data_IF_686511969349
#
_entry.id   IF_686511969349
#
_cell.length_a   1.000
_cell.length_b   1.000
_cell.length_c   1.000
_cell.angle_alpha   90.00
_cell.angle_beta   90.00
_cell.angle_gamma   90.00
#
_symmetry.space_group_name_H-M   'P 1'
#
loop_
_entity.id
_entity.type
_entity.pdbx_description
1 polymer ?
#
# COMPACT_ATOMS: atom_id res chain seq x y z
N UNK A 1 27.81 -28.21 -57.83
CA UNK A 1 28.02 -26.89 -57.83
C UNK A 1 27.12 -25.95 -58.85
N UNK A 2 26.16 -25.63 -57.87
CA UNK A 2 25.53 -24.12 -58.65
C UNK A 2 25.54 -23.23 -57.38
N UNK A 3 25.77 -22.12 -57.99
CA UNK A 3 26.04 -21.06 -57.40
C UNK A 3 24.89 -19.96 -57.77
N UNK A 4 23.80 -19.57 -56.72
CA UNK A 4 22.73 -18.93 -56.66
C UNK A 4 22.98 -17.33 -56.31
N UNK A 5 23.14 -16.79 -57.36
CA UNK A 5 23.13 -15.17 -57.17
C UNK A 5 21.67 -14.98 -56.60
N UNK A 6 22.00 -14.19 -54.87
CA UNK A 6 21.26 -13.65 -54.59
C UNK A 6 21.45 -11.80 -55.40
N UNK A 7 20.25 -11.77 -56.65
CA UNK A 7 20.41 -10.21 -56.82
C UNK A 7 20.16 -9.50 -55.65
N UNK A 8 21.07 -8.48 -55.17
CA UNK A 8 20.96 -7.38 -54.35
C UNK A 8 19.52 -6.20 -55.05
N UNK A 9 18.22 -6.65 -54.43
CA UNK A 9 17.15 -5.53 -54.63
C UNK A 9 17.96 -3.77 -54.65
N UNK A 10 19.02 -2.87 -55.47
CA UNK A 10 19.39 -1.62 -54.80
C UNK A 10 17.57 -1.13 -54.68
N UNK A 11 17.65 -0.30 -53.35
CA UNK A 11 16.85 0.43 -52.87
C UNK A 11 17.13 1.91 -53.50
N UNK A 12 16.39 1.78 -54.63
CA UNK A 12 16.50 3.47 -55.06
C UNK A 12 15.58 4.35 -53.97
N UNK A 13 15.98 5.55 -53.48
CA UNK A 13 16.19 6.55 -53.05
C UNK A 13 14.56 7.08 -52.86
N UNK A 14 13.56 6.53 -52.58
CA UNK A 14 11.98 6.89 -52.70
C UNK A 14 12.03 8.56 -52.78
N UNK A 15 11.07 9.30 -53.52
CA UNK A 15 11.40 10.62 -53.54
C UNK A 15 10.17 10.95 -52.64
N UNK A 16 10.40 11.14 -51.29
CA UNK A 16 9.94 11.44 -50.12
C UNK A 16 9.11 12.89 -50.38
N UNK A 17 8.96 13.84 -50.87
CA UNK A 17 8.89 15.01 -51.71
C UNK A 17 7.69 15.60 -52.90
N UNK A 18 7.04 14.15 -52.88
CA UNK A 18 5.78 13.92 -53.68
C UNK A 18 4.77 14.60 -53.29
N UNK A 19 3.62 15.35 -54.04
CA UNK A 19 2.44 15.66 -53.63
C UNK A 19 1.53 14.88 -53.37
N UNK A 20 0.87 15.30 -52.33
CA UNK A 20 -0.61 14.31 -52.25
C UNK A 20 -1.60 14.30 -53.62
N UNK A 21 -1.31 14.53 -54.47
CA UNK A 21 -1.93 14.63 -55.64
C UNK A 21 -1.41 13.36 -56.65
N UNK A 22 -0.31 13.11 -56.69
CA UNK A 22 0.82 12.90 -57.14
C UNK A 22 0.63 11.15 -56.50
N UNK A 23 0.85 11.04 -55.29
CA UNK A 23 0.54 10.45 -54.43
C UNK A 23 -0.25 9.57 -54.71
N UNK A 24 -1.54 10.13 -54.77
CA UNK A 24 -3.04 9.57 -54.97
C UNK A 24 -3.08 8.80 -56.37
N UNK A 25 -1.81 8.95 -57.48
CA UNK A 25 -1.84 8.08 -58.45
C UNK A 25 -1.10 6.95 -58.41
N UNK A 26 -0.45 6.89 -57.84
CA UNK A 26 0.55 5.67 -57.90
C UNK A 26 -0.01 3.97 -57.55
N UNK A 27 0.41 3.21 -57.62
CA UNK A 27 -0.22 1.67 -57.38
C UNK A 27 -0.17 1.95 -55.76
N UNK A 28 -0.82 1.28 -54.96
CA UNK A 28 -1.24 0.94 -53.80
C UNK A 28 -0.40 0.55 -53.25
N UNK A 29 0.28 -0.08 -53.45
CA UNK A 29 1.72 -0.58 -53.04
C UNK A 29 2.90 0.23 -52.65
N UNK A 30 2.91 1.37 -53.99
CA UNK A 30 4.00 2.01 -53.55
C UNK A 30 3.63 3.55 -52.92
N UNK A 31 1.84 4.23 -52.56
CA UNK A 31 1.23 5.03 -52.22
C UNK A 31 1.56 4.78 -50.22
N UNK A 32 1.27 3.61 -49.90
CA UNK A 32 1.33 2.46 -48.77
C UNK A 32 2.79 2.69 -48.29
N UNK A 33 3.77 2.45 -49.43
CA UNK A 33 5.40 2.65 -48.54
C UNK A 33 5.80 3.93 -48.50
N UNK A 34 5.36 4.84 -49.32
CA UNK A 34 6.02 6.46 -49.19
C UNK A 34 5.45 7.61 -48.12
N UNK A 35 4.09 6.67 -47.86
CA UNK A 35 2.92 7.26 -46.46
C UNK A 35 3.86 6.63 -45.31
N UNK A 36 4.26 5.17 -45.41
CA UNK A 36 5.13 4.84 -44.28
C UNK A 36 5.87 5.35 -43.87
N UNK A 37 7.01 5.48 -45.10
CA UNK A 37 8.43 6.24 -44.27
C UNK A 37 8.37 7.66 -44.14
N UNK A 38 7.10 8.52 -45.05
CA UNK A 38 6.89 9.60 -43.97
C UNK A 38 6.73 9.41 -42.75
N UNK A 39 5.92 8.74 -42.39
CA UNK A 39 5.71 8.40 -41.08
C UNK A 39 6.51 8.10 -40.04
N UNK A 40 7.32 7.50 -40.74
CA UNK A 40 8.55 7.34 -39.88
C UNK A 40 9.79 7.94 -40.15
N UNK A 41 9.97 8.64 -41.43
CA UNK A 41 10.98 10.18 -41.25
C UNK A 41 10.40 11.12 -39.77
N UNK A 42 8.64 11.52 -40.43
CA UNK A 42 8.56 12.21 -39.08
C UNK A 42 8.42 12.48 -37.36
N UNK A 43 8.66 11.00 -37.46
CA UNK A 43 8.56 10.23 -36.22
C UNK A 43 9.91 9.82 -36.09
N UNK A 44 10.67 10.09 -36.58
CA UNK A 44 12.82 9.76 -36.43
C UNK A 44 13.26 10.35 -35.08
N UNK A 45 13.01 11.40 -35.04
CA UNK A 45 13.00 12.31 -33.52
C UNK A 45 12.61 11.47 -32.60
N UNK A 46 11.12 11.75 -32.57
CA UNK A 46 10.54 11.28 -31.76
C UNK A 46 10.49 10.01 -31.01
N UNK A 47 11.03 9.03 -31.62
CA UNK A 47 11.19 7.74 -31.13
C UNK A 47 12.39 7.70 -30.06
N UNK A 48 13.70 8.34 -30.32
CA UNK A 48 14.64 8.89 -29.54
C UNK A 48 14.47 9.67 -28.50
N UNK A 49 13.30 10.45 -28.52
CA UNK A 49 13.14 11.17 -27.44
C UNK A 49 12.45 10.72 -26.45
N UNK A 50 11.39 9.47 -26.94
CA UNK A 50 10.84 8.78 -26.05
C UNK A 50 11.67 7.74 -25.14
N UNK A 51 12.90 7.31 -26.26
CA UNK A 51 13.78 6.18 -25.27
C UNK A 51 14.23 6.68 -24.48
N UNK A 52 15.06 8.24 -24.48
CA UNK A 52 14.98 9.16 -23.50
C UNK A 52 14.59 9.23 -22.61
N UNK A 53 13.16 9.67 -22.41
CA UNK A 53 11.88 9.37 -21.45
C UNK A 53 11.79 8.41 -20.08
N UNK A 54 12.12 7.39 -21.04
CA UNK A 54 12.08 5.73 -20.65
C UNK A 54 13.13 5.55 -19.81
N UNK A 55 14.33 5.79 -20.49
CA UNK A 55 16.11 5.81 -19.70
C UNK A 55 15.55 6.59 -18.40
N UNK A 56 15.49 8.14 -18.56
CA UNK A 56 15.26 8.70 -17.34
C UNK A 56 14.11 8.34 -16.48
N UNK A 57 13.16 7.67 -16.52
CA UNK A 57 12.14 7.05 -15.71
C UNK A 57 12.87 6.11 -14.91
N UNK A 58 13.31 4.78 -15.69
CA UNK A 58 14.08 3.55 -14.72
C UNK A 58 15.05 4.19 -14.38
N UNK A 59 16.41 5.20 -14.57
CA UNK A 59 17.36 5.04 -13.44
C UNK A 59 16.79 6.21 -12.54
N UNK A 60 15.82 6.79 -12.76
CA UNK A 60 15.32 7.72 -11.48
C UNK A 60 14.55 6.79 -10.53
N UNK A 61 13.69 5.99 -10.75
CA UNK A 61 13.40 4.45 -10.33
C UNK A 61 14.30 4.04 -9.33
N UNK A 62 15.02 3.59 -10.32
CA UNK A 62 16.27 2.81 -9.58
C UNK A 62 16.79 3.52 -8.49
N UNK A 63 17.13 4.69 -8.59
CA UNK A 63 17.85 5.82 -7.75
C UNK A 63 17.09 5.97 -6.57
N UNK A 64 15.97 6.59 -6.03
CA UNK A 64 14.74 6.47 -5.59
C UNK A 64 14.68 5.73 -5.30
N UNK A 65 14.41 4.12 -5.61
CA UNK A 65 14.34 2.92 -4.17
C UNK A 65 15.52 2.67 -3.96
N UNK A 66 17.14 3.11 -4.14
CA UNK A 66 18.04 2.92 -3.48
C UNK A 66 18.22 4.27 -2.52
N UNK A 67 17.71 5.16 -2.13
CA UNK A 67 17.79 6.37 -1.57
C UNK A 67 16.57 5.91 -0.48
N UNK A 68 15.35 5.35 -0.77
CA UNK A 68 14.40 5.06 0.43
C UNK A 68 14.83 3.93 1.11
N UNK A 69 15.26 2.66 0.61
CA UNK A 69 16.06 1.63 1.41
C UNK A 69 16.57 1.89 2.10
N UNK A 70 18.01 3.16 1.73
CA UNK A 70 18.87 3.45 2.98
C UNK A 70 18.20 4.57 3.87
N UNK A 71 17.29 5.40 3.77
CA UNK A 71 16.63 5.98 4.43
C UNK A 71 15.65 5.33 5.44
N UNK A 72 15.02 3.89 5.07
CA UNK A 72 14.45 3.02 5.65
C UNK A 72 15.50 2.42 6.96
N UNK A 73 16.71 2.35 6.43
CA UNK A 73 17.95 1.70 7.09
C UNK A 73 18.12 2.49 8.25
N UNK A 74 18.24 4.16 7.76
CA UNK A 74 19.14 4.55 8.88
C UNK A 74 18.20 5.75 9.46
N UNK A 75 16.65 5.94 9.44
CA UNK A 75 16.35 6.54 9.76
C UNK A 75 14.84 6.28 9.71
N UNK A 76 14.53 4.54 10.34
CA UNK A 76 13.12 4.05 10.28
C UNK A 76 12.31 5.13 10.78
N UNK A 77 12.13 6.06 11.74
CA UNK A 77 10.67 6.78 12.53
C UNK A 77 10.66 7.81 11.45
N UNK A 78 11.69 8.39 11.12
CA UNK A 78 11.41 9.28 9.70
C UNK A 78 11.06 8.85 8.71
N UNK A 79 11.08 7.89 7.97
CA UNK A 79 11.01 7.37 6.87
C UNK A 79 9.39 6.62 7.24
N UNK A 80 8.78 6.33 8.80
CA UNK A 80 7.35 5.54 8.37
C UNK A 80 6.68 6.81 8.44
N UNK A 81 7.11 8.13 9.79
CA UNK A 81 5.86 8.97 9.45
C UNK A 81 6.11 10.06 8.11
N UNK A 82 7.22 10.28 7.38
CA UNK A 82 7.04 10.66 5.83
C UNK A 82 6.22 9.61 5.55
N UNK A 83 6.06 8.26 5.17
CA UNK A 83 5.44 7.91 4.44
C UNK A 83 3.97 7.78 4.55
N UNK A 84 3.65 7.94 6.27
CA UNK A 84 2.23 7.62 7.05
C UNK A 84 1.75 9.42 6.16
N UNK A 85 2.28 10.16 6.30
CA UNK A 85 1.98 11.24 5.79
C UNK A 85 2.11 11.60 4.36
N UNK A 86 2.63 10.97 3.84
CA UNK A 86 2.17 11.04 1.96
C UNK A 86 0.90 10.16 1.65
N UNK A 87 1.07 8.91 2.40
CA UNK A 87 0.16 8.31 2.16
C UNK A 87 -1.54 9.02 2.64
N UNK A 88 -1.53 9.70 3.87
CA UNK A 88 -2.70 10.56 4.13
C UNK A 88 -3.27 11.90 3.25
N UNK A 89 -2.02 12.49 2.44
CA UNK A 89 -2.21 13.83 1.94
C UNK A 89 -1.72 13.80 0.40
N UNK A 90 -1.72 13.03 0.00
CA UNK A 90 -1.16 12.74 -1.56
C UNK A 90 -2.90 12.44 -2.34
N UNK A 91 -3.60 11.54 -1.68
CA UNK A 91 -4.69 11.05 -2.42
C UNK A 91 -5.92 12.08 -2.19
N UNK A 92 -5.86 12.62 -1.29
CA UNK A 92 -6.53 13.95 -1.14
C UNK A 92 -6.11 14.63 -2.06
N UNK A 93 -4.81 15.05 -2.14
CA UNK A 93 -4.69 16.15 -3.23
C UNK A 93 -5.20 16.22 -4.53
N UNK A 94 -5.25 14.68 -5.01
CA UNK A 94 -5.76 13.86 -6.10
C UNK A 94 -7.14 14.02 -6.13
N UNK A 95 -7.68 14.00 -5.19
CA UNK A 95 -9.45 13.82 -4.96
C UNK A 95 -9.95 15.49 -5.06
N UNK A 96 -9.31 16.40 -4.64
CA UNK A 96 -9.53 18.07 -4.59
C UNK A 96 -9.16 18.14 -5.85
N UNK A 97 -8.12 17.95 -6.65
CA UNK A 97 -8.06 18.55 -8.46
C UNK A 97 -8.85 17.66 -9.01
N UNK A 98 -9.51 16.46 -9.13
CA UNK A 98 -10.46 15.50 -9.75
C UNK A 98 -12.18 15.94 -9.16
N UNK A 99 -12.39 16.55 -8.24
CA UNK A 99 -13.66 16.63 -7.87
C UNK A 99 -14.17 15.27 -7.24
N UNK A 100 -13.79 14.00 -6.48
CA UNK A 100 -14.00 13.21 -6.14
C UNK A 100 -14.52 13.31 -4.44
N UNK A 101 -15.65 13.90 -4.44
CA UNK A 101 -16.12 14.37 -3.12
C UNK A 101 -16.94 13.37 -2.45
N UNK A 102 -17.15 12.06 -3.13
CA UNK A 102 -17.31 10.48 -2.28
C UNK A 102 -16.35 10.20 -0.88
N UNK A 103 -15.02 10.07 -1.87
CA UNK A 103 -13.96 9.98 -1.32
C UNK A 103 -13.13 10.90 -0.26
N UNK A 104 -13.39 12.26 0.10
CA UNK A 104 -13.21 13.26 0.72
C UNK A 104 -14.02 13.03 2.06
N UNK A 105 -15.55 12.68 1.96
CA UNK A 105 -16.39 12.40 3.06
C UNK A 105 -15.78 11.27 3.49
N UNK A 106 -15.64 10.21 2.93
CA UNK A 106 -15.60 8.87 3.81
C UNK A 106 -13.86 9.29 4.16
N UNK A 107 -13.08 9.61 3.83
CA UNK A 107 -11.53 10.19 4.60
C UNK A 107 -11.93 10.54 5.45
N UNK A 108 -12.51 12.02 5.25
CA UNK A 108 -12.84 13.17 6.70
C UNK A 108 -13.26 12.13 7.85
N UNK A 109 -14.37 11.60 7.82
CA UNK A 109 -14.88 10.81 8.72
C UNK A 109 -14.08 10.01 9.14
N UNK A 110 -13.28 8.91 8.78
CA UNK A 110 -12.09 7.93 9.39
C UNK A 110 -10.89 8.65 9.93
N UNK A 111 -10.92 10.15 9.27
CA UNK A 111 -9.39 10.63 9.99
C UNK A 111 -9.94 11.76 11.23
N UNK A 112 -11.09 12.41 11.35
CA UNK A 112 -11.48 12.47 12.63
C UNK A 112 -11.52 11.56 13.66
N UNK A 113 -12.02 9.92 13.64
CA UNK A 113 -12.19 9.24 14.11
C UNK A 113 -10.76 8.89 14.73
N UNK A 114 -9.68 8.23 14.00
CA UNK A 114 -8.40 8.15 13.84
C UNK A 114 -7.91 9.11 14.87
N UNK A 115 -8.00 10.65 14.40
CA UNK A 115 -7.29 11.57 15.17
C UNK A 115 -7.70 11.44 16.46
N UNK A 116 -8.81 11.40 16.45
CA UNK A 116 -9.15 11.19 18.28
C UNK A 116 -8.54 10.17 18.70
N UNK A 117 -8.74 9.07 18.56
CA UNK A 117 -8.09 7.93 18.76
C UNK A 117 -6.59 7.48 19.09
N UNK A 118 -6.02 8.76 18.01
CA UNK A 118 -4.24 9.26 17.99
C UNK A 118 -4.40 9.67 19.07
N UNK A 119 -4.81 10.77 19.06
CA UNK A 119 -4.72 11.81 20.30
C UNK A 119 -4.75 11.20 21.77
N UNK A 120 -5.79 10.55 22.04
CA UNK A 120 -5.77 9.82 23.30
C UNK A 120 -4.64 8.69 23.72
N UNK A 121 -4.64 7.78 22.74
CA UNK A 121 -2.93 7.42 23.02
C UNK A 121 -1.95 7.95 23.19
N UNK A 122 -2.00 9.51 22.38
CA UNK A 122 -0.81 10.08 22.93
C UNK A 122 -0.65 10.83 24.16
N UNK A 123 -1.29 10.96 24.80
CA UNK A 123 -1.70 12.23 25.80
C UNK A 123 -1.29 11.31 27.43
N UNK A 124 -0.30 11.53 27.93
CA UNK A 124 -0.07 11.18 29.61
C UNK A 124 -0.59 12.03 31.12
N UNK A 125 -1.16 11.20 31.49
CA UNK A 125 -0.84 9.53 31.58
C UNK A 125 -2.13 8.70 31.06
N UNK A 126 -1.55 7.73 30.46
CA UNK A 126 -2.51 6.71 29.63
C UNK A 126 -3.74 6.13 30.66
N UNK A 127 -4.72 6.17 30.54
CA UNK A 127 -5.61 5.48 31.17
C UNK A 127 -5.64 3.95 30.59
N UNK A 128 -6.02 3.23 31.68
CA UNK A 128 -5.88 1.27 31.25
C UNK A 128 -6.82 1.22 30.37
N UNK A 129 -7.77 2.28 29.90
CA UNK A 129 -8.80 1.64 28.68
C UNK A 129 -8.32 2.16 27.45
N UNK A 130 -7.58 3.11 27.61
CA UNK A 130 -6.98 3.64 26.16
C UNK A 130 -6.51 2.73 25.69
N UNK A 131 -5.58 2.15 25.58
CA UNK A 131 -5.16 0.77 24.95
C UNK A 131 -6.33 -0.33 24.29
N UNK A 132 -7.09 -0.70 25.14
CA UNK A 132 -8.48 -1.48 24.65
C UNK A 132 -9.26 -0.98 23.37
N UNK A 133 -9.53 0.55 23.50
CA UNK A 133 -9.92 1.46 22.68
C UNK A 133 -9.40 1.45 21.37
N UNK A 134 -7.97 1.56 21.50
CA UNK A 134 -7.37 2.08 20.03
C UNK A 134 -6.91 0.60 19.09
N UNK A 135 -7.38 -0.83 19.89
CA UNK A 135 -6.55 -1.92 19.39
C UNK A 135 -8.06 -2.35 19.20
N UNK A 136 -9.57 -1.73 19.52
CA UNK A 136 -10.81 -2.54 19.14
C UNK A 136 -10.96 -1.50 18.02
N UNK A 137 -10.97 -0.26 17.60
CA UNK A 137 -11.06 0.45 16.74
C UNK A 137 -10.40 -0.21 15.44
N UNK A 138 -8.95 -0.21 15.63
CA UNK A 138 -8.14 -1.08 14.41
C UNK A 138 -8.01 -2.14 14.25
N UNK A 139 -8.59 -3.12 15.43
CA UNK A 139 -8.75 -4.34 14.79
C UNK A 139 -10.14 -4.54 13.85
N UNK A 140 -11.26 -3.41 14.06
CA UNK A 140 -12.61 -3.23 13.29
C UNK A 140 -12.18 -2.62 11.97
N UNK A 141 -11.44 -1.83 11.98
CA UNK A 141 -10.82 -1.06 10.23
C UNK A 141 -10.05 -2.57 9.77
N UNK A 142 -9.03 -3.46 10.25
CA UNK A 142 -8.31 -4.33 9.53
C UNK A 142 -9.46 -5.28 8.85
N UNK A 143 -10.87 -5.55 9.88
CA UNK A 143 -11.63 -6.42 9.19
C UNK A 143 -13.00 -6.18 8.08
N UNK A 144 -13.17 -5.04 8.47
CA UNK A 144 -13.63 -4.09 7.48
C UNK A 144 -12.95 -4.18 5.97
N UNK A 145 -11.21 -3.20 6.28
CA UNK A 145 -10.62 -3.70 4.81
C UNK A 145 -10.07 -4.82 4.43
N UNK A 146 -10.10 -5.63 4.90
CA UNK A 146 -9.97 -7.11 4.71
C UNK A 146 -11.53 -7.57 4.07
N UNK A 147 -12.46 -7.49 4.17
CA UNK A 147 -13.95 -7.60 4.14
C UNK A 147 -14.02 -7.35 2.37
N UNK A 148 -13.70 -5.61 2.67
CA UNK A 148 -13.89 -5.60 1.35
C UNK A 148 -13.21 -5.37 0.28
N UNK A 149 -11.76 -5.94 0.86
CA UNK A 149 -11.09 -6.22 -0.20
C UNK A 149 -11.09 -7.86 -0.65
N UNK A 150 -11.77 -8.30 0.05
CA UNK A 150 -12.09 -9.95 -0.68
C UNK A 150 -13.49 -9.88 -1.80
N UNK A 151 -14.40 -8.71 -1.22
CA UNK A 151 -15.24 -8.78 -1.70
C UNK A 151 -15.29 -8.27 -3.29
N UNK A 152 -14.37 -6.61 -3.27
CA UNK A 152 -14.18 -6.07 -4.42
C UNK A 152 -13.20 -7.08 -5.31
N UNK A 153 -12.42 -7.95 -5.06
CA UNK A 153 -11.53 -8.91 -5.42
C UNK A 153 -12.16 -10.00 -6.02
N UNK A 154 -13.48 -10.35 -5.51
CA UNK A 154 -14.52 -11.35 -6.33
C UNK A 154 -15.31 -10.52 -7.33
N UNK A 155 -15.93 -9.85 -6.84
CA UNK A 155 -16.38 -8.98 -8.04
C UNK A 155 -15.68 -8.55 -9.41
N UNK A 156 -14.27 -8.41 -9.23
CA UNK A 156 -13.80 -8.24 -10.27
C UNK A 156 -13.21 -9.45 -11.03
N UNK A 157 -12.90 -10.27 -10.02
CA UNK A 157 -12.66 -12.14 -10.93
C UNK A 157 -14.42 -12.50 -11.60
N UNK A 158 -15.37 -11.86 -10.76
CA UNK A 158 -16.47 -12.24 -11.18
C UNK A 158 -17.22 -11.66 -12.83
N UNK A 159 -16.42 -10.32 -12.65
CA UNK A 159 -16.31 -9.76 -14.12
C UNK A 159 -15.82 -10.51 -15.32
N UNK A 160 -14.30 -10.46 -14.77
CA UNK A 160 -13.15 -11.29 -15.55
C UNK A 160 -13.74 -12.42 -16.12
N UNK A 161 -14.10 -13.51 -16.07
CA UNK A 161 -14.73 -14.88 -16.08
C UNK A 161 -15.97 -14.42 -16.59
N UNK A 162 -16.73 -13.35 -17.38
CA UNK A 162 -17.98 -12.58 -17.45
C UNK A 162 -19.06 -13.37 -17.05
N UNK A 163 -19.21 -14.34 -15.68
CA UNK A 163 -20.30 -14.38 -14.56
C UNK A 163 -21.35 -13.48 -14.77
N UNK A 164 -20.89 -12.21 -14.55
CA UNK A 164 -21.93 -11.24 -15.16
C UNK A 164 -22.96 -11.39 -15.81
N UNK A 165 -22.90 -11.75 -16.92
CA UNK A 165 -23.69 -11.77 -17.90
C UNK A 165 -24.54 -12.76 -17.80
N UNK A 166 -24.70 -14.33 -16.62
CA UNK A 166 -25.76 -14.35 -16.16
C UNK A 166 -26.35 -13.85 -15.14
N UNK A 167 -26.10 -12.83 -14.62
CA UNK A 167 -27.11 -12.20 -13.82
C UNK A 167 -27.85 -10.83 -14.25
N UNK A 168 -27.75 -10.59 -15.86
CA UNK A 168 -27.52 -9.84 -16.76
C UNK A 168 -26.75 -8.25 -15.93
N UNK A 169 -26.27 -8.06 -15.31
CA UNK A 169 -25.34 -6.71 -14.90
C UNK A 169 -24.55 -6.10 -15.97
N UNK A 170 -24.19 -5.36 -15.99
CA UNK A 170 -23.10 -4.42 -17.49
C UNK A 170 -21.90 -4.67 -17.07
N UNK A 171 -20.80 -4.81 -17.32
CA UNK A 171 -19.38 -5.58 -17.52
C UNK A 171 -18.94 -4.30 -16.30
N UNK A 172 -19.32 -2.62 -17.14
CA UNK A 172 -18.53 -1.88 -16.64
C UNK A 172 -19.31 -1.55 -15.24
N UNK A 173 -20.53 -1.43 -14.83
CA UNK A 173 -21.01 -1.32 -13.60
C UNK A 173 -20.35 -2.14 -12.43
N UNK A 174 -20.03 -3.64 -12.87
CA UNK A 174 -19.79 -4.80 -11.93
C UNK A 174 -18.28 -4.36 -11.75
N UNK A 175 -17.18 -3.97 -12.76
CA UNK A 175 -15.97 -3.49 -12.91
C UNK A 175 -15.89 -2.27 -11.87
N UNK A 176 -16.76 -1.68 -12.07
CA UNK A 176 -16.28 -0.14 -11.08
C UNK A 176 -16.96 -0.49 -9.94
N UNK A 177 -17.83 -1.32 -9.66
CA UNK A 177 -18.13 -1.42 -7.77
C UNK A 177 -17.00 -2.22 -7.23
N UNK A 178 -16.25 -3.41 -8.23
CA UNK A 178 -15.17 -4.03 -7.77
C UNK A 178 -13.82 -3.34 -7.80
N UNK A 179 -13.70 -2.49 -8.33
CA UNK A 179 -12.08 -1.26 -8.37
C UNK A 179 -12.56 -0.52 -7.13
N UNK A 180 -13.60 -0.05 -6.99
CA UNK A 180 -14.24 0.79 -6.04
C UNK A 180 -14.53 0.30 -4.84
N UNK A 181 -14.61 -1.03 -4.56
CA UNK A 181 -14.48 -1.98 -3.15
C UNK A 181 -13.24 -2.08 -2.96
N UNK A 182 -12.47 -2.53 -4.00
CA UNK A 182 -10.74 -2.54 -3.64
C UNK A 182 -9.75 -1.67 -3.36
N UNK A 183 -10.17 -0.44 -4.06
CA UNK A 183 -9.71 0.79 -3.93
C UNK A 183 -9.59 1.12 -2.22
N UNK A 184 -11.13 1.58 -1.60
CA UNK A 184 -11.69 2.03 -0.42
C UNK A 184 -11.14 0.77 0.85
N UNK A 185 -10.94 -0.51 0.22
CA UNK A 185 -10.57 -1.84 1.47
C UNK A 185 -9.11 -2.08 1.46
N UNK A 186 -8.03 -1.68 0.32
CA UNK A 186 -6.78 -1.72 0.34
C UNK A 186 -6.35 -0.27 1.36
N UNK A 187 -6.56 0.81 0.41
CA UNK A 187 -6.32 2.56 1.33
C UNK A 187 -6.55 2.27 2.52
N UNK A 188 -7.42 2.36 3.53
CA UNK A 188 -7.70 2.28 4.84
C UNK A 188 -7.12 1.40 5.34
N UNK A 189 -6.95 0.33 4.88
CA UNK A 189 -6.09 -0.60 5.51
C UNK A 189 -4.55 -0.59 5.55
N UNK A 190 -4.66 -0.40 4.71
CA UNK A 190 -3.05 0.54 4.93
C UNK A 190 -2.77 1.80 5.73
N UNK A 191 -3.16 2.56 5.47
CA UNK A 191 -3.46 3.70 6.19
C UNK A 191 -4.14 3.24 8.01
N UNK A 192 -4.61 2.80 7.89
CA UNK A 192 -5.14 2.36 9.33
C UNK A 192 -4.00 1.53 10.46
N UNK A 193 -3.80 0.58 9.43
CA UNK A 193 -2.52 -0.15 9.64
C UNK A 193 -1.45 0.11 10.33
N UNK A 194 -0.93 1.49 9.38
CA UNK A 194 0.46 2.34 10.14
C UNK A 194 0.07 2.85 10.93
N UNK A 195 -1.00 3.70 11.17
CA UNK A 195 -1.58 4.50 12.39
C UNK A 195 -1.24 3.89 13.62
N UNK A 196 -1.84 1.91 13.70
CA UNK A 196 -2.31 1.69 14.68
C UNK A 196 -0.71 0.67 15.06
N UNK A 197 0.13 0.70 13.77
CA UNK A 197 1.84 0.56 14.48
C UNK A 197 2.24 1.56 15.36
N UNK A 198 2.20 3.29 14.64
CA UNK A 198 2.40 3.93 15.72
C UNK A 198 1.96 3.96 16.68
N UNK A 199 0.36 4.17 17.17
CA UNK A 199 -0.01 4.20 18.25
C UNK A 199 0.48 3.07 19.19
N UNK A 200 0.62 1.82 18.73
CA UNK A 200 0.76 0.54 19.81
C UNK A 200 2.09 1.01 20.15
N UNK A 201 3.26 1.24 19.34
CA UNK A 201 4.93 1.95 19.60
C UNK A 201 4.78 2.67 21.00
N UNK A 202 3.50 3.74 20.40
CA UNK A 202 3.75 4.84 21.67
C UNK A 202 2.83 4.93 22.74
N UNK A 203 1.80 3.77 23.25
CA UNK A 203 1.69 3.34 24.13
C UNK A 203 2.47 2.35 24.89
N UNK A 204 3.17 1.48 23.86
CA UNK A 204 3.84 0.57 24.57
C UNK A 204 4.84 0.96 25.58
N UNK A 205 5.99 2.09 24.84
CA UNK A 205 6.53 2.81 25.53
C UNK A 205 6.13 4.14 26.46
N UNK A 206 5.00 4.52 26.41
CA UNK A 206 4.50 5.15 27.63
C UNK A 206 4.67 4.05 28.50
N UNK A 207 3.61 3.36 29.14
CA UNK A 207 3.51 2.08 30.28
C UNK A 207 4.75 1.92 30.61
N UNK A 208 6.07 1.62 29.69
CA UNK A 208 7.11 1.77 30.69
C UNK A 208 7.82 -0.12 30.11
N UNK A 209 7.17 -1.00 29.69
CA UNK A 209 7.42 -1.89 29.88
C UNK A 209 7.73 -2.67 28.34
N UNK A 210 8.15 -1.79 27.42
CA UNK A 210 8.57 -1.57 26.15
C UNK A 210 9.40 -1.29 25.66
N UNK A 211 10.62 -1.53 24.98
CA UNK A 211 11.41 -0.67 24.65
C UNK A 211 11.73 -0.76 23.06
N UNK A 212 12.32 -0.15 21.96
CA UNK A 212 12.17 0.00 20.81
C UNK A 212 13.54 -1.55 20.50
N UNK A 213 14.70 -0.39 21.46
CA UNK A 213 16.17 -1.01 21.37
C UNK A 213 16.07 -1.76 23.08
N UNK A 214 16.80 -3.10 23.24
CA UNK A 214 17.09 -3.32 24.49
C UNK A 214 16.15 -3.90 25.17
N UNK A 215 16.41 -4.57 26.43
CA UNK A 215 15.00 -4.81 27.55
C UNK A 215 14.47 -3.41 28.42
N UNK A 216 13.27 -3.47 29.03
CA UNK A 216 12.76 -2.26 29.57
C UNK A 216 13.26 -2.44 30.78
N UNK A 217 13.35 -1.17 31.40
CA UNK A 217 14.28 -1.19 32.81
C UNK A 217 13.13 -1.87 33.96
N UNK A 218 11.84 -1.21 33.42
CA UNK A 218 11.17 -1.84 34.62
C UNK A 218 10.82 -3.18 34.61
N UNK A 219 10.70 -4.08 35.40
CA UNK A 219 10.86 -5.45 35.48
C UNK A 219 8.80 -5.59 35.49
N UNK A 220 8.75 -6.56 34.81
CA UNK A 220 7.55 -6.37 34.54
C UNK A 220 6.71 -7.46 35.73
N UNK A 221 5.78 -7.56 36.74
CA UNK A 221 5.33 -8.10 37.49
C UNK A 221 4.05 -9.13 36.79
N UNK A 222 4.40 -10.63 37.24
CA UNK A 222 3.41 -11.48 36.78
C UNK A 222 2.09 -11.13 36.52
N UNK A 223 1.47 -10.69 37.67
CA UNK A 223 -0.01 -10.25 37.61
C UNK A 223 -0.46 -8.77 36.88
N UNK A 224 0.49 -8.12 36.18
CA UNK A 224 0.37 -6.78 35.17
C UNK A 224 0.43 -7.16 33.51
N UNK A 225 -0.68 -6.62 32.91
CA UNK A 225 -0.61 -7.38 31.51
C UNK A 225 0.02 -5.52 30.77
N UNK A 226 1.71 -5.97 30.57
CA UNK A 226 2.60 -5.54 29.93
C UNK A 226 2.00 -4.31 28.73
N UNK A 227 0.97 -4.84 28.01
CA UNK A 227 0.54 -3.74 27.30
C UNK A 227 -0.21 -3.00 27.59
N UNK A 228 -1.26 -3.09 28.74
CA UNK A 228 -2.19 -2.34 29.41
C UNK A 228 -1.97 -1.43 30.21
N UNK A 229 -1.35 -2.36 30.86
CA UNK A 229 -0.55 -1.57 32.19
C UNK A 229 -2.04 -2.38 33.75
N UNK A 230 -2.87 -2.93 33.21
CA UNK A 230 -3.80 -3.12 34.40
C UNK A 230 -3.16 -5.05 34.91
N UNK A 231 -3.97 -4.78 35.74
CA UNK A 231 -4.18 -6.52 36.56
C UNK A 231 -4.29 -7.35 35.61
N UNK A 232 -4.16 -8.71 35.40
CA UNK A 232 -4.58 -9.74 34.78
C UNK A 232 -5.44 -10.37 35.27
N UNK A 233 -5.28 -10.74 36.46
CA UNK A 233 -6.10 -11.85 37.65
C UNK A 233 -7.07 -10.39 38.37
N UNK A 234 -8.34 -10.58 38.88
CA UNK A 234 -8.64 -9.35 39.51
C UNK A 234 -9.46 -10.78 40.67
N UNK A 235 -8.72 -10.42 42.07
CA UNK A 235 -9.01 -10.99 42.85
C UNK A 235 -10.68 -11.03 43.43
N UNK A 236 -11.82 -12.17 43.01
CA UNK A 236 -12.98 -12.31 43.97
C UNK A 236 -13.83 -10.89 43.84
N UNK A 237 -14.09 -9.75 43.14
CA UNK A 237 -15.54 -9.01 43.07
C UNK A 237 -16.44 -9.75 42.10
N UNK A 238 -17.46 -10.14 42.55
CA UNK A 238 -18.13 -11.26 41.72
C UNK A 238 -18.52 -10.30 40.37
N UNK A 239 -18.24 -9.09 40.48
CA UNK A 239 -19.08 -8.19 39.12
C UNK A 239 -17.41 -7.74 38.10
N UNK A 240 -16.51 -8.37 38.48
CA UNK A 240 -15.25 -8.38 37.69
C UNK A 240 -15.42 -9.52 36.29
N UNK A 241 -15.11 -9.07 34.90
CA UNK A 241 -15.15 -9.79 33.61
C UNK A 241 -13.85 -10.51 33.93
N UNK A 242 -14.15 -11.44 33.99
CA UNK A 242 -12.87 -12.21 34.02
C UNK A 242 -12.34 -12.51 32.19
N UNK A 243 -11.30 -11.30 31.90
CA UNK A 243 -10.67 -11.86 30.97
C UNK A 243 -9.65 -13.08 30.50
N UNK A 244 -10.31 -13.00 29.44
CA UNK A 244 -9.41 -14.43 28.78
C UNK A 244 -7.64 -13.90 29.08
N UNK A 245 -7.22 -15.02 29.07
CA UNK A 245 -5.67 -14.67 29.55
C UNK A 245 -5.17 -15.51 28.67
N UNK A 246 -3.90 -15.02 27.77
CA UNK A 246 -3.04 -15.56 27.14
C UNK A 246 -1.25 -15.78 27.29
N UNK A 247 -0.98 -16.92 27.61
CA UNK A 247 0.74 -17.52 28.16
C UNK A 247 1.31 -17.51 26.69
N UNK A 248 2.80 -17.35 26.67
CA UNK A 248 3.30 -16.88 25.73
C UNK A 248 3.69 -17.94 25.95
N UNK A 249 5.17 -18.64 25.03
CA UNK A 249 6.06 -19.58 24.92
C UNK A 249 7.54 -19.12 25.74
N UNK A 250 7.22 -17.93 26.34
CA UNK A 250 8.61 -17.07 26.91
C UNK A 250 7.52 -16.88 28.27
N UNK A 251 6.51 -17.97 29.07
CA UNK A 251 5.78 -17.31 30.18
C UNK A 251 4.88 -16.51 30.60
N UNK A 252 5.28 -15.52 29.31
CA UNK A 252 4.64 -14.19 30.02
C UNK A 252 3.33 -13.95 29.76
N UNK A 253 2.66 -13.55 30.39
CA UNK A 253 0.83 -13.74 30.15
C UNK A 253 0.29 -12.24 30.39
N UNK A 254 -0.29 -11.71 29.25
CA UNK A 254 -1.54 -10.73 28.63
C UNK A 254 -2.72 -11.47 28.32
N UNK A 255 -3.33 -10.27 28.79
CA UNK A 255 -4.92 -10.59 28.51
C UNK A 255 -4.93 -10.64 26.39
N UNK A 256 -5.83 -11.87 26.91
CA UNK A 256 -5.50 -11.83 25.11
C UNK A 256 -6.42 -11.00 23.61
N UNK A 257 -6.93 -10.13 24.61
CA UNK A 257 -7.57 -9.26 23.72
C UNK A 257 -6.14 -8.27 23.20
N UNK A 258 -5.43 -7.85 24.48
CA UNK A 258 -4.28 -7.12 24.36
C UNK A 258 -3.07 -7.57 23.38
N UNK A 259 -2.71 -8.72 23.75
CA UNK A 259 -1.94 -9.96 22.54
C UNK A 259 -2.32 -9.43 21.38
N UNK A 260 -3.49 -9.89 21.40
CA UNK A 260 -4.10 -10.04 19.86
C UNK A 260 -4.04 -8.82 19.36
N UNK A 261 -4.18 -7.50 19.58
CA UNK A 261 -4.11 -6.07 19.06
C UNK A 261 -2.90 -6.33 18.20
N UNK A 262 -1.89 -6.87 19.68
CA UNK A 262 -0.14 -6.10 19.39
C UNK A 262 0.41 -6.98 17.86
N UNK A 263 0.35 -8.54 17.97
CA UNK A 263 0.49 -8.73 16.83
C UNK A 263 -0.47 -8.65 15.53
N UNK A 264 -1.43 -8.86 15.89
CA UNK A 264 -2.20 -8.22 14.54
C UNK A 264 -2.10 -7.05 13.78
N UNK A 265 -2.61 -6.02 14.68
CA UNK A 265 -2.52 -4.52 14.52
C UNK A 265 -1.05 -3.52 14.56
N UNK A 266 -0.66 -4.12 15.64
CA UNK A 266 1.20 -3.38 15.61
C UNK A 266 1.84 -4.09 14.87
N UNK A 267 1.59 -5.24 13.95
CA UNK A 267 2.61 -5.75 13.46
C UNK A 267 3.67 -6.70 13.68
N UNK A 268 3.82 -6.73 15.53
CA UNK A 268 4.81 -7.38 16.34
C UNK A 268 4.27 -8.83 16.69
N UNK A 269 5.32 -10.09 16.15
CA UNK A 269 5.46 -10.59 15.84
C UNK A 269 6.42 -11.50 17.05
N UNK A 270 6.59 -10.54 18.34
CA UNK A 270 7.20 -10.92 19.46
C UNK A 270 6.33 -10.20 20.99
N UNK A 271 7.10 -10.99 21.67
CA UNK A 271 6.55 -10.36 23.29
C UNK A 271 6.80 -9.09 23.32
N UNK A 272 5.99 -8.22 23.99
CA UNK A 272 6.49 -7.01 24.27
C UNK A 272 7.63 -7.07 24.54
N UNK A 273 7.66 -7.47 26.14
CA UNK A 273 9.01 -7.62 26.91
C UNK A 273 10.15 -8.26 26.49
N UNK A 274 10.21 -9.62 26.75
CA UNK A 274 11.55 -10.03 26.02
C UNK A 274 12.01 -10.06 24.28
N UNK A 275 11.16 -9.70 23.67
CA UNK A 275 10.95 -9.73 22.20
C UNK A 275 11.25 -11.24 21.49
N UNK A 276 11.03 -12.64 22.36
CA UNK A 276 11.06 -13.57 21.65
C UNK A 276 9.52 -14.00 20.47
N UNK A 277 10.33 -14.32 20.05
CA UNK A 277 8.91 -15.16 19.00
C UNK A 277 7.52 -15.32 19.31
N UNK A 278 6.65 -14.53 18.58
CA UNK A 278 5.42 -15.73 19.61
C UNK A 278 4.69 -16.32 18.03
N UNK A 279 4.40 -17.79 18.47
CA UNK A 279 3.81 -18.61 17.65
C UNK A 279 2.11 -18.14 17.38
N UNK A 280 2.14 -17.76 16.22
CA UNK A 280 0.75 -17.28 15.88
C UNK A 280 0.05 -18.67 15.65
N UNK A 281 0.48 -19.60 15.44
CA UNK A 281 -0.37 -20.59 14.88
C UNK A 281 -0.57 -21.15 16.04
N UNK A 282 -0.58 -21.31 16.90
CA UNK A 282 -0.74 -21.67 18.48
C UNK A 282 -1.76 -20.80 19.08
N UNK A 283 -1.51 -19.42 19.01
CA UNK A 283 -2.64 -18.53 19.27
C UNK A 283 -3.70 -18.23 18.93
N UNK A 284 -3.42 -18.29 17.42
CA UNK A 284 -4.81 -17.92 16.09
C UNK A 284 -5.42 -19.80 15.56
N UNK A 285 -6.00 -20.37 16.12
CA UNK A 285 -6.31 -21.68 15.44
C UNK A 285 -6.80 -21.26 13.96
N UNK A 286 -8.01 -20.13 14.14
CA UNK A 286 -8.42 -20.31 13.32
C UNK A 286 -7.89 -19.59 12.43
N UNK A 287 -7.60 -20.17 10.77
CA UNK A 287 -7.27 -19.22 9.75
C UNK A 287 -7.55 -17.80 9.22
N UNK A 288 -8.72 -17.66 9.49
CA UNK A 288 -9.77 -15.81 9.22
C UNK A 288 -9.31 -15.41 10.58
N UNK A 289 -8.76 -15.71 11.87
CA UNK A 289 -8.54 -14.80 13.05
C UNK A 289 -6.40 -14.78 12.83
N UNK A 290 -5.58 -15.30 11.65
CA UNK A 290 -4.25 -14.88 11.51
C UNK A 290 -4.28 -14.19 10.75
N UNK A 291 -3.20 -13.33 11.03
CA UNK A 291 -2.31 -12.27 9.50
C UNK A 291 -2.41 -12.72 8.59
N UNK A 292 -2.82 -12.50 7.31
CA UNK A 292 -2.27 -13.12 6.31
C UNK A 292 -1.09 -12.33 5.52
N UNK A 293 -0.45 -13.38 5.58
CA UNK A 293 1.17 -12.76 4.89
C UNK A 293 0.62 -12.57 3.74
N UNK A 294 -0.33 -12.61 2.68
CA UNK A 294 -0.51 -12.34 0.99
C UNK A 294 -0.54 -11.00 1.38
N UNK A 295 -1.88 -11.09 2.08
CA UNK A 295 -2.64 -9.61 2.21
C UNK A 295 -1.44 -8.59 2.96
N UNK A 296 -0.88 -9.15 4.18
CA UNK A 296 0.21 -8.03 5.01
C UNK A 296 1.04 -7.35 3.49
N UNK A 297 1.42 -8.55 3.12
CA UNK A 297 3.03 -7.99 1.82
C UNK A 297 2.19 -7.11 0.66
N UNK A 298 0.80 -7.57 -0.18
CA UNK A 298 0.15 -6.65 -0.35
C UNK A 298 -0.25 -4.86 -0.41
N UNK A 299 -0.82 -5.33 0.60
CA UNK A 299 -0.82 -3.80 1.37
C UNK A 299 0.25 -2.89 1.66
N UNK A 300 1.75 -3.73 1.71
CA UNK A 300 3.24 -3.31 1.72
C UNK A 300 3.80 -2.49 0.37
N UNK A 301 3.20 -3.37 -0.39
CA UNK A 301 3.26 -2.56 -1.90
C UNK A 301 2.34 -1.65 -2.26
N UNK A 302 1.40 -1.16 -1.71
CA UNK A 302 0.24 -0.11 -1.61
C UNK A 302 0.55 0.53 -1.50
N UNK A 303 1.38 0.52 -0.11
CA UNK A 303 2.05 1.66 0.94
C UNK A 303 2.72 2.36 -0.31
N UNK A 304 3.39 1.63 -0.56
CA UNK A 304 4.86 2.08 -1.48
C UNK A 304 4.12 2.93 -2.79
N UNK A 305 3.54 2.41 -3.52
CA UNK A 305 2.55 3.06 -4.81
C UNK A 305 1.91 4.07 -4.48
N UNK A 306 0.99 4.10 -2.82
CA UNK A 306 0.19 5.41 -2.77
C UNK A 306 1.39 6.37 -2.70
N UNK A 307 2.29 6.10 -1.76
CA UNK A 307 3.26 7.20 -0.96
C UNK A 307 4.13 7.95 -1.99
N UNK A 308 5.24 6.92 -2.55
CA UNK A 308 6.07 7.48 -3.15
C UNK A 308 5.85 7.51 -4.86
N UNK A 309 5.15 6.47 -5.44
CA UNK A 309 4.94 6.29 -6.98
C UNK A 309 4.69 7.77 -7.56
N UNK A 310 3.52 8.45 -6.95
CA UNK A 310 3.14 9.83 -7.38
C UNK A 310 4.63 11.15 -7.19
N UNK A 311 5.15 10.65 -6.21
CA UNK A 311 6.20 12.31 -5.94
C UNK A 311 7.62 11.60 -6.79
N UNK A 312 7.95 10.73 -7.55
CA UNK A 312 8.96 9.78 -8.20
C UNK A 312 8.26 10.66 -9.46
N UNK A 313 7.03 10.55 -9.60
CA UNK A 313 6.36 10.57 -11.21
C UNK A 313 6.83 11.97 -11.53
N UNK A 314 6.70 12.67 -10.64
CA UNK A 314 6.42 14.11 -10.26
C UNK A 314 7.96 14.51 -10.63
N UNK A 315 8.84 14.42 -10.16
CA UNK A 315 10.56 14.80 -10.12
C UNK A 315 10.34 14.20 -11.45
N UNK A 316 10.13 13.12 -11.77
CA UNK A 316 10.91 12.40 -13.72
C UNK A 316 10.10 13.57 -14.46
N UNK A 317 8.69 13.97 -14.22
CA UNK A 317 8.53 15.28 -15.08
C UNK A 317 9.02 16.38 -15.27
N UNK A 318 9.92 16.84 -14.32
CA UNK A 318 10.18 18.03 -13.67
C UNK A 318 11.56 17.84 -14.57
N UNK A 319 12.33 16.79 -14.43
CA UNK A 319 13.72 16.52 -15.24
C UNK A 319 13.60 16.46 -16.55
N UNK A 320 12.71 15.54 -17.32
CA UNK A 320 11.79 15.76 -18.16
C UNK A 320 11.31 17.43 -19.07
N UNK A 321 11.03 18.14 -18.19
CA UNK A 321 10.68 19.16 -18.96
C UNK A 321 11.81 20.35 -18.61
N UNK A 322 12.69 20.03 -17.53
CA UNK A 322 14.33 20.68 -17.59
C UNK A 322 15.17 20.49 -18.94
N UNK A 323 15.10 19.11 -19.17
CA UNK A 323 15.71 18.93 -20.31
C UNK A 323 15.19 19.33 -21.84
N UNK A 324 13.94 19.68 -21.85
CA UNK A 324 13.20 20.03 -22.79
C UNK A 324 12.80 19.18 -23.88
N UNK A 325 12.43 17.94 -23.06
CA UNK A 325 11.67 16.75 -23.75
C UNK A 325 10.27 16.39 -23.70
N UNK A 326 9.33 17.76 -23.01
CA UNK A 326 8.09 17.88 -23.38
C UNK A 326 7.69 18.65 -24.46
#
# INVERSE_FOLDING_TARGET
MAHHHHAGHGHEPLNLNISDEELAKLPEKERWRIEHQRLHEKHRGHEAMHMEMVLILIATLVVAQIVLVQWKQRHFKSYQRATLLGMWLIPVGFCLKFGWHRFIYVWSIFSIITAFITFKASRKPISGTTPRLVYKWFLVMYKISYFLGIVGYLSVMFTLLGLNLILLIKPQVSMDFGLLLLFYGLYFGVVARDFAEVCSDTMATQIGYYTPTGLPGKRLNPNVCGICGNQILVENNEDAIIENTCKLGCDHVFHEFCIRGWCIVGKKQTCPYCKEKVDLKRMFPSPWDRPDILYGNLLDWIRYLVAWQPIIIILVQGINWSLGLE
#
